data_IF_296140617292
#
_entry.id   IF_296140617292
#
_cell.length_a   1.000
_cell.length_b   1.000
_cell.length_c   1.000
_cell.angle_alpha   90.00
_cell.angle_beta   90.00
_cell.angle_gamma   90.00
#
_symmetry.space_group_name_H-M   'P 1'
#
loop_
_entity.id
_entity.type
_entity.pdbx_description
1 polymer ?
#
# COMPACT_ATOMS: atom_id res chain seq x y z
N UNK A 1 -8.76 -15.06 -8.00
CA UNK A 1 -8.67 -13.47 -8.25
C UNK A 1 -9.21 -12.88 -7.14
N UNK A 2 -8.65 -12.47 -5.95
CA UNK A 2 -8.95 -11.59 -5.18
C UNK A 2 -9.17 -10.27 -5.27
N UNK A 3 -10.80 -9.76 -5.29
CA UNK A 3 -10.79 -8.66 -5.08
C UNK A 3 -11.31 -8.11 -3.83
N UNK A 4 -10.62 -6.82 -3.61
CA UNK A 4 -11.55 -6.23 -2.40
C UNK A 4 -12.97 -6.05 -2.70
N UNK A 5 -13.73 -6.34 -1.37
CA UNK A 5 -14.71 -7.31 -0.61
C UNK A 5 -15.89 -5.38 -0.87
N UNK A 6 -15.07 -4.76 -0.71
CA UNK A 6 -15.23 -2.97 -0.38
C UNK A 6 -15.62 -2.18 -1.77
N UNK A 7 -14.24 -2.10 -2.57
CA UNK A 7 -14.72 -1.29 -3.51
C UNK A 7 -14.42 -2.53 -4.79
N UNK A 8 -14.56 -3.73 -4.98
CA UNK A 8 -14.21 -4.21 -5.87
C UNK A 8 -13.25 -5.05 -6.82
N UNK A 9 -11.94 -3.40 -6.23
CA UNK A 9 -11.22 -3.65 -7.05
C UNK A 9 -10.39 -4.84 -7.00
N UNK A 10 -8.81 -5.00 -7.81
CA UNK A 10 -7.85 -5.84 -7.46
C UNK A 10 -6.96 -5.89 -5.99
N UNK A 11 -7.14 -6.70 -5.44
CA UNK A 11 -6.32 -6.62 -4.20
C UNK A 11 -4.98 -6.59 -4.77
N UNK A 12 -4.05 -7.55 -5.80
CA UNK A 12 -3.28 -7.79 -6.38
C UNK A 12 -2.58 -6.21 -6.99
N UNK A 13 -3.06 -5.38 -6.50
CA UNK A 13 -2.70 -4.32 -7.26
C UNK A 13 -2.23 -2.72 -6.38
N UNK A 14 -1.40 -2.08 -6.55
CA UNK A 14 -1.00 -1.25 -5.15
C UNK A 14 -1.95 -0.16 -5.81
N UNK A 15 -2.43 0.35 -5.18
CA UNK A 15 -3.46 1.68 -4.76
C UNK A 15 -3.08 2.89 -3.95
N UNK A 16 -2.85 4.22 -5.52
CA UNK A 16 -2.92 5.38 -4.24
C UNK A 16 -4.30 6.22 -3.78
N UNK A 17 -4.44 6.75 -2.90
CA UNK A 17 -5.55 7.48 -1.97
C UNK A 17 -5.16 8.43 -1.20
N UNK A 18 -6.19 9.44 -1.06
CA UNK A 18 -5.80 10.44 -0.04
C UNK A 18 -6.21 10.48 1.60
N UNK A 19 -6.53 10.41 2.06
CA UNK A 19 -6.97 10.31 3.12
C UNK A 19 -6.31 11.06 4.37
N UNK A 20 -7.49 12.10 4.90
CA UNK A 20 -7.01 13.22 5.86
C UNK A 20 -6.49 14.02 4.80
N UNK A 21 -5.80 14.14 3.66
CA UNK A 21 -4.55 15.32 3.25
C UNK A 21 -3.67 14.83 2.82
N UNK A 22 -3.69 13.60 3.43
CA UNK A 22 -2.36 12.43 3.71
C UNK A 22 -2.36 11.99 2.16
N UNK A 23 -1.22 11.77 1.50
CA UNK A 23 -0.70 10.16 0.27
C UNK A 23 -0.97 9.25 1.11
N UNK A 24 -1.57 8.13 0.41
CA UNK A 24 -1.50 7.00 0.98
C UNK A 24 -1.76 5.89 0.03
N UNK A 25 -0.51 4.73 0.12
CA UNK A 25 -0.37 3.80 -0.74
C UNK A 25 -1.22 2.68 0.16
N UNK A 26 -1.74 1.80 -1.00
CA UNK A 26 -1.67 0.14 -0.47
C UNK A 26 -0.72 -0.78 -1.14
N UNK A 27 -0.63 -1.75 -0.05
CA UNK A 27 0.15 -2.70 -0.08
C UNK A 27 -0.64 -4.07 -0.80
N UNK A 28 -0.21 -4.28 -2.06
CA UNK A 28 -0.82 -5.93 -2.73
C UNK A 28 -1.38 -6.90 -1.72
N UNK A 29 0.19 -7.79 -0.78
CA UNK A 29 0.10 -8.54 0.15
C UNK A 29 -1.05 -8.17 1.00
N UNK A 30 -0.35 -6.85 1.79
CA UNK A 30 -1.47 -7.00 2.88
C UNK A 30 -2.64 -6.77 2.90
N UNK A 31 -2.87 -6.68 1.56
CA UNK A 31 -4.39 -6.11 1.15
C UNK A 31 -5.13 -8.01 0.90
N UNK A 32 -4.36 -8.68 -0.13
CA UNK A 32 -4.36 -9.78 -0.51
C UNK A 32 -4.86 -10.72 1.11
N UNK A 33 -3.73 -10.66 1.91
CA UNK A 33 -3.92 -11.44 3.53
C UNK A 33 -4.99 -10.94 4.19
N UNK A 34 -5.68 -9.42 4.19
CA UNK A 34 -6.48 -9.05 5.19
C UNK A 34 -7.87 -9.19 4.18
N UNK A 35 -7.54 -9.07 2.78
CA UNK A 35 -9.52 -9.48 2.06
C UNK A 35 -9.95 -8.18 1.39
N UNK A 36 -9.47 -6.98 2.20
CA UNK A 36 -9.74 -5.92 1.68
C UNK A 36 -8.47 -5.06 1.09
N UNK A 37 -8.68 -3.79 0.93
CA UNK A 37 -7.18 -2.76 0.64
C UNK A 37 -7.17 -2.07 1.73
N UNK A 38 -5.27 -2.67 2.26
CA UNK A 38 -5.07 -1.62 3.37
C UNK A 38 -3.91 -0.91 2.66
N UNK A 39 -4.57 0.39 3.18
CA UNK A 39 -3.49 1.68 2.92
C UNK A 39 -2.75 1.85 4.04
N UNK A 40 -1.64 2.60 3.74
CA UNK A 40 -0.38 2.72 4.64
C UNK A 40 0.03 4.61 4.46
N UNK A 41 0.32 5.00 4.78
CA UNK A 41 1.11 6.60 4.83
C UNK A 41 2.64 6.53 3.80
N UNK A 42 2.19 6.90 2.33
CA UNK A 42 3.45 7.01 1.75
C UNK A 42 4.84 7.41 2.20
N UNK A 43 4.68 8.47 2.76
CA UNK A 43 6.28 8.44 4.05
C UNK A 43 6.57 7.50 4.67
N UNK A 44 5.32 6.54 5.49
CA UNK A 44 5.53 5.31 5.75
C UNK A 44 6.64 4.54 4.65
N UNK A 45 5.55 3.96 4.25
CA UNK A 45 6.09 3.21 3.08
C UNK A 45 7.52 3.44 2.05
N UNK A 46 7.99 4.59 1.83
CA UNK A 46 9.15 5.08 1.93
C UNK A 46 8.77 5.17 -0.32
N UNK A 47 10.57 5.46 -0.37
CA UNK A 47 10.02 6.07 -1.72
C UNK A 47 11.42 5.37 -2.43
N UNK A 48 11.62 5.21 -3.64
CA UNK A 48 12.41 4.69 -4.45
C UNK A 48 13.45 6.18 -5.25
N UNK A 49 14.51 6.01 -5.89
CA UNK A 49 15.17 7.27 -6.15
C UNK A 49 15.23 6.29 -7.71
N UNK A 50 15.51 6.87 -8.78
CA UNK A 50 15.22 6.11 -9.72
C UNK A 50 16.56 6.49 -10.68
N UNK A 51 17.63 7.14 -9.77
CA UNK A 51 18.65 7.58 -10.47
C UNK A 51 18.64 9.27 -11.42
N UNK A 52 17.51 9.25 -11.63
CA UNK A 52 16.88 10.35 -12.44
C UNK A 52 15.96 11.81 -11.96
N UNK A 53 16.59 11.60 -10.63
CA UNK A 53 16.05 12.54 -9.46
C UNK A 53 14.45 12.55 -9.64
N UNK A 54 13.73 11.54 -9.88
CA UNK A 54 12.54 11.15 -9.95
C UNK A 54 12.79 9.86 -8.25
N UNK A 55 11.85 11.06 -7.71
CA UNK A 55 11.29 9.69 -6.60
C UNK A 55 9.56 9.14 -6.82
N UNK A 56 9.82 7.58 -6.70
CA UNK A 56 8.57 7.42 -6.94
C UNK A 56 8.17 6.33 -5.44
N UNK A 57 6.90 6.53 -5.29
CA UNK A 57 6.44 5.50 -3.99
C UNK A 57 6.45 3.99 -4.67
N UNK A 58 7.40 3.34 -3.66
CA UNK A 58 6.94 2.16 -3.27
C UNK A 58 5.68 0.93 -3.67
N UNK A 59 6.04 0.16 -4.48
CA UNK A 59 4.56 -0.74 -4.65
C UNK A 59 4.16 -1.52 -3.53
N UNK A 60 5.03 -1.54 -2.59
CA UNK A 60 4.90 -2.43 -1.57
C UNK A 60 5.75 -1.87 0.12
N UNK A 61 4.74 -2.57 0.92
CA UNK A 61 5.32 -1.69 2.53
C UNK A 61 6.76 -2.55 2.54
N UNK A 62 7.65 -1.64 3.42
CA UNK A 62 8.59 -1.76 3.44
C UNK A 62 8.63 -3.75 4.40
N UNK A 63 8.08 -3.83 5.17
CA UNK A 63 7.87 -5.06 5.69
C UNK A 63 7.72 -6.50 4.29
N UNK A 64 6.97 -5.99 3.56
CA UNK A 64 6.45 -7.14 2.65
C UNK A 64 7.35 -6.76 1.16
N UNK A 65 8.25 -5.89 1.03
CA UNK A 65 9.37 -5.78 0.48
C UNK A 65 10.96 -6.91 0.81
N UNK A 66 11.12 -6.36 2.38
CA UNK A 66 11.81 -7.41 3.08
C UNK A 66 11.37 -8.94 3.07
N UNK A 67 10.37 -8.94 3.25
CA UNK A 67 9.59 -10.73 3.23
C UNK A 67 9.16 -10.78 4.83
N UNK A 68 8.92 -9.50 4.98
CA UNK A 68 8.16 -10.28 6.70
C UNK A 68 6.96 -9.49 7.16
N UNK A 69 6.77 -9.53 8.37
CA UNK A 69 5.12 -9.19 8.43
C UNK A 69 5.10 -7.84 8.66
N UNK A 70 3.94 -6.96 8.15
CA UNK A 70 3.70 -6.00 8.32
C UNK A 70 4.11 -5.33 9.98
N UNK A 71 5.07 -4.53 9.99
CA UNK A 71 5.68 -3.72 11.12
C UNK A 71 4.90 -2.45 11.27
N UNK A 72 4.86 -1.57 10.12
CA UNK A 72 4.06 -0.47 10.05
C UNK A 72 2.27 0.00 10.25
N UNK A 73 2.10 0.71 11.00
CA UNK A 73 1.02 1.12 11.55
C UNK A 73 0.08 0.74 10.60
N UNK A 74 -0.96 0.45 9.95
CA UNK A 74 -2.01 1.31 9.02
C UNK A 74 -3.09 2.89 8.88
N UNK A 75 -2.96 3.65 7.81
CA UNK A 75 -3.74 4.47 7.79
C UNK A 75 -5.32 4.10 8.64
N UNK A 76 -5.26 3.33 7.09
CA UNK A 76 -7.09 2.79 6.56
C UNK A 76 -7.11 1.73 6.14
N UNK A 77 -8.21 0.95 6.22
CA UNK A 77 -8.94 0.12 5.04
C UNK A 77 -10.03 0.38 4.24
N UNK A 78 -10.38 -0.23 3.22
CA UNK A 78 -11.48 -0.21 3.18
C UNK A 78 -12.35 -1.23 3.54
N UNK A 79 -13.76 -0.12 4.13
CA UNK A 79 -14.91 -0.67 5.11
C UNK A 79 -15.60 -0.41 4.16
#
# INVERSE_FOLDING_TARGET
MGGCTVCGCSLNDSHDAVYEGIDCKSCPRCSANAGVHVFYKTEDFGYRDMGDGRHIVQSWCPSCRAGENPSIPEAFRCK
#
